data_IF_873031771996
#
_entry.id   IF_873031771996
#
_cell.length_a   1.000
_cell.length_b   1.000
_cell.length_c   1.000
_cell.angle_alpha   90.00
_cell.angle_beta   90.00
_cell.angle_gamma   90.00
#
_symmetry.space_group_name_H-M   'P 1'
#
loop_
_entity.id
_entity.type
_entity.pdbx_description
1 polymer ?
#
# COMPACT_ATOMS: atom_id res chain seq x y z
N UNK A 1 13.63 -27.43 -19.63
CA UNK A 1 13.40 -26.53 -17.94
C UNK A 1 12.87 -26.74 -17.46
N UNK A 2 12.23 -27.97 -16.60
CA UNK A 2 10.67 -28.26 -16.01
C UNK A 2 10.90 -27.23 -14.75
N UNK A 3 10.79 -26.17 -14.86
CA UNK A 3 10.86 -25.53 -13.02
C UNK A 3 9.39 -25.29 -12.29
N UNK A 4 9.98 -26.13 -11.07
CA UNK A 4 9.02 -25.95 -10.31
C UNK A 4 8.31 -24.58 -9.59
N UNK A 5 7.53 -24.65 -9.63
CA UNK A 5 6.38 -23.52 -9.51
C UNK A 5 5.27 -23.87 -7.76
N UNK A 6 5.89 -23.08 -7.14
CA UNK A 6 5.13 -23.73 -5.99
C UNK A 6 4.32 -22.45 -5.55
N UNK A 7 3.04 -22.56 -5.22
CA UNK A 7 1.75 -21.81 -5.07
C UNK A 7 1.44 -21.04 -7.03
N UNK A 8 0.68 -20.88 -7.37
CA UNK A 8 -0.23 -20.34 -7.91
C UNK A 8 -0.28 -19.08 -7.67
N UNK A 9 0.33 -17.94 -8.26
CA UNK A 9 -0.03 -16.49 -7.71
C UNK A 9 -1.04 -15.81 -7.86
N UNK A 10 -2.07 -16.42 -7.95
CA UNK A 10 -3.40 -15.95 -8.58
C UNK A 10 -4.40 -15.54 -7.60
N UNK A 11 -3.93 -15.28 -6.69
CA UNK A 11 -4.83 -14.36 -5.45
C UNK A 11 -3.65 -12.78 -5.91
N UNK A 12 -4.22 -11.91 -6.38
CA UNK A 12 -3.68 -10.77 -6.41
C UNK A 12 -3.85 -10.49 -5.19
N UNK A 13 -3.24 -10.01 -3.86
CA UNK A 13 -2.86 -9.27 -2.80
C UNK A 13 -2.81 -7.94 -3.11
N UNK A 14 -3.99 -7.10 -3.22
CA UNK A 14 -4.02 -5.79 -3.36
C UNK A 14 -3.53 -5.89 -2.02
N UNK A 15 -2.44 -4.46 -1.44
CA UNK A 15 -2.38 -4.34 -0.09
C UNK A 15 -2.78 -2.92 -0.15
N UNK A 16 -2.14 -1.93 0.92
CA UNK A 16 -2.64 -0.96 0.71
C UNK A 16 -1.33 -0.13 0.63
N UNK A 17 -1.73 0.71 -0.14
CA UNK A 17 -0.53 1.68 -0.86
C UNK A 17 -0.13 3.09 -0.49
N UNK A 18 -0.81 2.93 1.07
CA UNK A 18 -0.28 4.31 1.80
C UNK A 18 -1.18 5.45 1.67
N UNK A 19 -1.77 6.06 0.03
CA UNK A 19 -2.26 7.03 -0.35
C UNK A 19 -3.59 7.13 -0.23
N UNK A 20 -4.01 8.18 0.34
CA UNK A 20 -4.90 8.12 0.86
C UNK A 20 -6.15 9.55 0.42
N UNK A 21 -7.47 9.44 0.20
CA UNK A 21 -8.22 10.68 0.05
C UNK A 21 -9.49 10.47 0.96
N UNK A 22 -9.25 11.76 1.96
CA UNK A 22 -10.27 11.64 2.71
C UNK A 22 -11.03 12.97 3.13
N UNK A 23 -12.05 13.19 3.73
CA UNK A 23 -12.73 13.86 3.72
C UNK A 23 -12.83 14.48 5.42
N UNK A 24 -12.44 15.68 5.57
CA UNK A 24 -12.22 16.30 6.76
C UNK A 24 -12.97 16.08 8.05
N UNK A 25 -14.37 15.10 7.98
CA UNK A 25 -15.47 14.53 8.67
C UNK A 25 -14.26 13.38 9.38
N UNK A 26 -12.88 12.80 8.70
CA UNK A 26 -12.44 11.63 9.44
C UNK A 26 -11.53 12.03 10.61
N UNK A 27 -11.60 13.05 11.08
CA UNK A 27 -11.26 13.43 12.80
C UNK A 27 -12.43 13.12 13.57
N UNK A 28 -13.61 12.59 13.59
CA UNK A 28 -14.13 12.41 14.12
C UNK A 28 -14.18 10.46 14.08
N UNK A 29 -13.32 10.06 13.61
CA UNK A 29 -12.75 8.41 13.42
C UNK A 29 -11.21 8.78 14.45
N UNK A 30 -10.73 9.76 13.98
CA UNK A 30 -9.29 9.96 15.12
C UNK A 30 -9.40 10.39 16.64
N UNK A 31 -8.94 9.40 17.47
CA UNK A 31 -9.35 9.86 18.90
C UNK A 31 -8.05 10.52 19.25
N UNK A 32 -6.62 10.11 18.50
CA UNK A 32 -5.31 10.65 19.22
C UNK A 32 -4.67 10.41 17.98
N UNK A 33 -3.88 11.74 18.16
CA UNK A 33 -2.73 11.76 16.65
C UNK A 33 -1.85 11.20 17.13
N UNK A 34 -1.26 10.33 18.21
CA UNK A 34 -0.21 9.69 18.07
C UNK A 34 -0.79 8.17 17.68
N UNK A 35 -2.17 7.75 17.94
CA UNK A 35 -2.27 6.55 17.18
C UNK A 35 -1.92 6.27 15.54
N UNK A 36 -1.59 4.87 15.52
CA UNK A 36 -2.10 4.35 13.81
C UNK A 36 -3.00 4.62 13.11
N UNK A 37 -2.89 5.08 12.30
CA UNK A 37 -3.84 5.33 11.52
C UNK A 37 -4.67 3.88 10.36
N UNK A 38 -3.45 3.23 10.48
CA UNK A 38 -4.05 1.61 9.74
C UNK A 38 -4.74 1.21 10.81
N UNK A 39 -4.74 0.94 12.23
CA UNK A 39 -5.29 0.60 13.14
C UNK A 39 -7.14 0.68 13.38
N UNK A 40 -7.37 1.12 14.15
CA UNK A 40 -8.26 1.80 15.18
C UNK A 40 -9.63 2.77 14.00
N UNK A 41 -8.96 4.00 13.44
CA UNK A 41 -9.46 4.57 12.24
C UNK A 41 -9.74 3.87 11.38
N UNK A 42 -9.31 2.91 10.43
CA UNK A 42 -9.66 2.26 9.61
C UNK A 42 -10.76 0.86 9.57
N UNK A 43 -10.41 0.61 11.02
CA UNK A 43 -11.53 -0.51 11.20
C UNK A 43 -13.00 0.00 11.81
N UNK A 44 -12.68 1.41 12.33
CA UNK A 44 -14.01 2.21 12.29
C UNK A 44 -14.83 2.68 10.97
N UNK A 45 -13.77 3.29 10.31
CA UNK A 45 -14.32 2.95 8.62
C UNK A 45 -15.12 1.94 7.87
N UNK A 46 -14.48 0.77 8.42
CA UNK A 46 -14.81 -0.11 7.36
C UNK A 46 -15.68 -0.43 8.30
N UNK A 47 -16.10 -0.84 9.46
CA UNK A 47 -17.36 -0.73 10.33
C UNK A 47 -18.70 -0.27 9.94
N UNK A 48 -18.30 1.10 9.83
CA UNK A 48 -19.25 2.25 9.34
C UNK A 48 -19.40 1.86 7.63
N UNK A 49 -18.64 1.30 7.00
CA UNK A 49 -19.39 1.40 5.27
C UNK A 49 -18.68 2.41 4.66
N UNK A 50 -17.70 3.10 5.43
CA UNK A 50 -16.95 4.59 4.93
C UNK A 50 -15.77 4.69 4.38
N UNK A 51 -15.17 3.07 4.02
CA UNK A 51 -13.91 2.81 3.69
C UNK A 51 -13.76 1.74 1.99
N UNK A 52 -13.32 2.57 0.84
CA UNK A 52 -13.42 2.41 -0.28
C UNK A 52 -11.81 1.97 -0.80
N UNK A 53 -11.69 1.25 -1.66
CA UNK A 53 -10.75 0.57 -2.46
C UNK A 53 -10.37 1.11 -3.84
N UNK A 54 -9.32 2.14 -4.13
CA UNK A 54 -8.81 2.21 -5.40
C UNK A 54 -7.53 1.18 -6.18
N UNK A 55 -7.88 0.66 -6.96
CA UNK A 55 -6.73 -0.34 -7.44
C UNK A 55 -5.85 0.50 -8.47
N UNK A 56 -4.71 1.33 -8.36
CA UNK A 56 -3.82 1.44 -8.89
C UNK A 56 -2.86 0.27 -9.57
N UNK A 57 -2.58 0.16 -10.99
CA UNK A 57 -2.73 -0.98 -11.71
C UNK A 57 -0.69 -0.37 -12.11
N UNK A 58 -0.66 0.84 -11.79
CA UNK A 58 0.73 1.45 -12.34
C UNK A 58 1.76 0.81 -11.45
N UNK A 59 3.18 1.17 -11.28
CA UNK A 59 4.21 0.67 -10.72
C UNK A 59 3.89 1.41 -9.01
N UNK A 60 3.92 0.81 -8.40
CA UNK A 60 3.53 0.64 -6.28
C UNK A 60 4.96 -0.11 -6.13
N UNK A 61 6.49 0.48 -5.36
CA UNK A 61 7.31 -0.07 -4.46
C UNK A 61 7.14 0.90 -3.11
N UNK A 62 7.29 0.06 -2.50
CA UNK A 62 7.64 0.43 -1.15
C UNK A 62 9.40 0.90 -0.70
N UNK A 63 9.88 1.84 -0.38
CA UNK A 63 11.08 1.61 0.27
C UNK A 63 11.74 1.44 1.43
N UNK A 64 11.70 0.56 2.38
CA UNK A 64 11.71 0.95 3.66
C UNK A 64 12.99 0.58 3.93
N UNK A 65 13.96 0.36 3.54
CA UNK A 65 15.47 -0.25 3.53
C UNK A 65 16.30 0.50 2.88
N UNK A 66 17.55 0.47 3.16
CA UNK A 66 18.26 1.24 2.38
C UNK A 66 18.67 0.61 1.54
N UNK A 67 18.77 -1.09 1.40
CA UNK A 67 19.26 -2.03 0.15
C UNK A 67 18.32 -1.17 -0.86
N UNK A 68 16.94 -1.54 -0.53
CA UNK A 68 15.98 -1.06 -1.05
C UNK A 68 15.91 0.29 -2.08
N UNK A 69 16.49 1.47 -1.25
CA UNK A 69 16.33 2.57 -2.00
C UNK A 69 17.63 2.46 -3.01
N UNK A 70 18.82 1.87 -2.62
CA UNK A 70 19.80 1.82 -3.56
C UNK A 70 19.27 1.08 -4.88
N UNK A 71 18.47 0.27 -4.58
CA UNK A 71 17.62 -0.81 -6.32
C UNK A 71 17.04 0.16 -6.54
N UNK A 72 15.88 1.27 -5.68
CA UNK A 72 14.63 2.02 -6.70
C UNK A 72 15.55 3.37 -7.55
N UNK A 73 17.32 3.58 -6.76
CA UNK A 73 18.11 4.61 -7.56
C UNK A 73 18.28 4.51 -8.12
N UNK A 74 19.12 3.03 -8.90
CA UNK A 74 19.36 2.07 -10.09
C UNK A 74 18.59 1.99 -10.94
N UNK A 75 17.25 1.47 -10.80
CA UNK A 75 16.25 1.44 -11.84
C UNK A 75 15.83 2.75 -12.32
N UNK A 76 16.00 4.11 -11.69
CA UNK A 76 15.88 5.37 -12.09
C UNK A 76 16.58 5.68 -12.88
N UNK A 77 18.26 5.63 -12.54
CA UNK A 77 19.20 5.55 -13.63
C UNK A 77 19.47 4.81 -15.08
N UNK A 78 18.73 3.78 -14.91
CA UNK A 78 18.65 2.62 -16.47
C UNK A 78 17.62 2.91 -16.54
N UNK A 79 16.52 3.58 -16.61
CA UNK A 79 14.61 3.82 -17.01
C UNK A 79 14.58 2.62 -16.96
N UNK A 80 14.47 1.80 -16.44
CA UNK A 80 13.96 0.63 -16.30
C UNK A 80 12.47 0.23 -15.88
N UNK A 81 12.30 1.58 -15.39
CA UNK A 81 10.28 1.16 -15.24
C UNK A 81 9.26 2.11 -16.26
N UNK A 82 10.03 2.24 -17.34
CA UNK A 82 9.51 2.53 -18.71
C UNK A 82 9.19 1.07 -19.75
#
# INVERSE_FOLDING_TARGET
MIGFKEKSFEYENWINGGFFLVNKSIKNYISDLNQAFEKEPLEKLISAGELMAYKHDGLFRPVDTVHELGLFEKDLEDNSFT
#
